data_IF_234180529761
#
_entry.id   IF_234180529761
#
_cell.length_a   1.000
_cell.length_b   1.000
_cell.length_c   1.000
_cell.angle_alpha   90.00
_cell.angle_beta   90.00
_cell.angle_gamma   90.00
#
_symmetry.space_group_name_H-M   'P 1'
#
loop_
_entity.id
_entity.type
_entity.pdbx_description
1 polymer ?
#
# COMPACT_ATOMS: atom_id res chain seq x y z
N UNK A 1 24.44 1.75 -3.80
CA UNK A 1 25.19 1.95 -4.77
C UNK A 1 25.26 3.55 -5.75
N UNK A 2 26.00 4.96 -5.73
CA UNK A 2 25.74 6.28 -6.06
C UNK A 2 26.75 5.68 -7.38
N UNK A 3 26.04 7.08 -8.47
CA UNK A 3 26.24 7.25 -9.51
C UNK A 3 28.33 7.63 -8.98
N UNK A 4 28.45 8.48 -7.98
CA UNK A 4 30.22 8.68 -7.92
C UNK A 4 30.67 7.47 -7.16
N UNK A 5 30.11 6.19 -6.56
CA UNK A 5 30.84 5.14 -6.44
C UNK A 5 31.33 4.24 -7.44
N UNK A 6 30.54 4.13 -8.59
CA UNK A 6 30.53 3.43 -9.85
C UNK A 6 31.43 4.49 -11.22
N UNK A 7 30.98 5.60 -11.28
CA UNK A 7 32.10 5.52 -12.29
C UNK A 7 33.95 5.97 -11.56
N UNK A 8 33.77 6.59 -9.91
CA UNK A 8 34.63 6.81 -10.02
C UNK A 8 34.79 8.19 -9.97
N UNK A 9 33.92 9.23 -10.59
CA UNK A 9 33.79 10.75 -10.91
C UNK A 9 33.26 11.48 -9.69
N UNK A 10 33.25 12.61 -9.29
CA UNK A 10 32.72 13.22 -8.66
C UNK A 10 31.64 14.09 -9.46
N UNK A 11 30.21 15.02 -9.11
CA UNK A 11 29.24 15.01 -9.52
C UNK A 11 29.39 15.59 -11.24
N UNK A 12 30.10 16.65 -10.87
CA UNK A 12 30.38 17.86 -11.79
C UNK A 12 31.62 17.49 -13.16
N UNK A 13 32.13 16.38 -12.74
CA UNK A 13 32.77 15.51 -13.94
C UNK A 13 31.63 14.64 -14.45
N UNK A 14 30.92 14.09 -14.03
CA UNK A 14 29.85 13.30 -15.12
C UNK A 14 29.89 13.60 -16.01
N UNK A 15 29.66 12.41 -17.00
CA UNK A 15 29.34 12.18 -18.56
C UNK A 15 28.37 11.42 -18.83
N UNK A 16 27.79 11.47 -20.26
CA UNK A 16 26.59 10.63 -20.50
C UNK A 16 27.17 9.24 -20.37
N UNK A 17 28.44 9.27 -20.69
CA UNK A 17 28.69 8.26 -20.87
C UNK A 17 28.66 6.55 -19.09
N UNK A 18 28.95 8.00 -18.41
CA UNK A 18 29.39 7.31 -16.87
C UNK A 18 27.77 7.03 -16.25
N UNK A 19 26.62 7.72 -16.73
CA UNK A 19 25.27 7.14 -16.83
C UNK A 19 25.02 6.44 -17.40
N UNK A 20 25.43 6.07 -18.61
CA UNK A 20 25.17 5.04 -19.44
C UNK A 20 25.54 3.68 -18.85
N UNK A 21 26.88 3.90 -18.93
CA UNK A 21 27.31 1.83 -18.04
C UNK A 21 26.74 2.04 -16.82
N UNK A 22 26.45 3.02 -15.35
CA UNK A 22 25.63 2.95 -14.62
C UNK A 22 24.72 2.24 -14.27
N UNK A 23 23.60 2.23 -15.45
CA UNK A 23 22.48 2.23 -15.81
C UNK A 23 22.37 0.55 -16.91
N UNK A 24 23.45 0.72 -17.64
CA UNK A 24 23.90 -1.00 -18.38
C UNK A 24 23.89 -1.82 -16.94
N UNK A 25 24.61 -1.80 -16.15
CA UNK A 25 25.14 -2.55 -14.74
C UNK A 25 24.33 -2.24 -14.19
N UNK A 26 23.79 -1.59 -13.78
CA UNK A 26 22.46 -1.66 -12.64
C UNK A 26 21.41 -2.54 -13.50
N UNK A 27 20.84 -2.57 -14.66
CA UNK A 27 19.98 -3.47 -15.33
C UNK A 27 20.93 -5.26 -16.04
N UNK A 28 21.71 -5.01 -16.18
CA UNK A 28 22.47 -6.40 -16.46
C UNK A 28 23.19 -7.12 -15.64
N UNK A 29 23.91 -6.55 -14.58
CA UNK A 29 24.40 -7.45 -13.48
C UNK A 29 23.61 -7.54 -12.33
N UNK A 30 22.62 -5.89 -12.19
CA UNK A 30 22.00 -5.91 -10.14
C UNK A 30 20.74 -6.44 -10.98
N UNK A 31 20.36 -6.59 -11.89
CA UNK A 31 19.11 -7.15 -12.23
C UNK A 31 17.67 -6.31 -12.04
N UNK A 32 18.42 -4.99 -11.53
CA UNK A 32 17.05 -3.76 -10.61
C UNK A 32 15.94 -3.62 -11.58
N UNK A 33 14.78 -3.78 -11.54
CA UNK A 33 13.72 -3.29 -12.06
C UNK A 33 13.46 -1.93 -12.83
N UNK A 34 12.55 -2.34 -14.21
CA UNK A 34 12.71 -0.83 -14.82
C UNK A 34 12.63 0.69 -13.94
N UNK A 35 10.99 -0.06 -13.16
CA UNK A 35 10.66 1.38 -12.31
C UNK A 35 11.93 1.78 -11.30
N UNK A 36 12.81 0.81 -10.58
CA UNK A 36 13.79 1.63 -9.76
C UNK A 36 14.56 2.32 -10.59
N UNK A 37 15.41 1.66 -11.94
CA UNK A 37 16.50 2.87 -12.65
C UNK A 37 15.40 3.89 -13.00
N UNK A 38 14.50 3.97 -13.58
CA UNK A 38 14.00 5.42 -13.68
C UNK A 38 13.80 5.90 -12.80
N UNK A 39 13.05 5.63 -11.59
CA UNK A 39 13.93 6.48 -10.48
C UNK A 39 15.00 6.99 -10.23
N UNK A 40 16.16 6.61 -10.02
CA UNK A 40 17.46 6.89 -10.06
C UNK A 40 17.28 7.26 -11.11
N UNK A 41 16.96 7.52 -12.47
CA UNK A 41 17.26 8.16 -13.52
C UNK A 41 16.75 10.09 -12.96
N UNK A 42 15.28 9.58 -12.63
CA UNK A 42 14.61 11.16 -12.08
C UNK A 42 15.53 11.39 -10.73
N UNK A 43 16.02 10.84 -10.00
CA UNK A 43 16.89 11.47 -8.71
C UNK A 43 18.12 12.21 -9.52
N UNK A 44 19.05 11.65 -10.34
CA UNK A 44 19.63 12.27 -11.24
C UNK A 44 19.55 13.31 -11.45
N UNK A 45 18.87 13.28 -12.38
CA UNK A 45 18.01 14.15 -13.78
C UNK A 45 18.08 15.95 -12.80
N UNK A 46 16.98 14.98 -11.46
CA UNK A 46 16.57 16.71 -11.04
C UNK A 46 17.96 17.03 -9.69
N UNK A 47 18.95 16.42 -9.53
CA UNK A 47 19.88 17.06 -8.89
C UNK A 47 20.78 18.01 -10.00
N UNK A 48 20.62 17.07 -12.00
CA UNK A 48 21.82 17.88 -12.71
C UNK A 48 20.88 18.98 -13.15
N UNK A 49 19.63 19.17 -13.13
CA UNK A 49 18.49 20.47 -13.58
C UNK A 49 19.14 21.02 -12.10
N UNK A 50 18.95 21.60 -11.49
CA UNK A 50 19.31 21.62 -9.89
C UNK A 50 20.83 22.32 -10.30
N UNK A 51 21.84 21.28 -10.26
CA UNK A 51 23.36 22.22 -10.39
C UNK A 51 23.50 22.67 -12.09
N UNK A 52 22.90 22.46 -12.67
CA UNK A 52 22.83 23.63 -13.79
C UNK A 52 22.47 24.97 -14.41
N UNK A 53 21.73 25.10 -12.96
CA UNK A 53 20.74 25.94 -12.86
C UNK A 53 21.23 27.02 -12.64
N UNK A 54 21.58 28.56 -13.83
CA UNK A 54 22.14 29.74 -13.70
C UNK A 54 21.98 30.43 -12.49
N UNK A 55 20.87 30.25 -11.82
CA UNK A 55 20.13 30.53 -10.46
C UNK A 55 21.31 30.41 -8.94
N UNK A 56 22.09 29.24 -9.45
CA UNK A 56 22.78 29.16 -8.22
C UNK A 56 24.20 29.13 -7.96
N UNK A 57 24.68 29.36 -9.29
CA UNK A 57 26.59 29.97 -9.74
C UNK A 57 26.85 28.47 -9.42
N UNK A 58 26.62 27.21 -9.55
CA UNK A 58 27.10 25.97 -9.25
C UNK A 58 28.42 25.60 -10.19
N UNK A 59 27.85 25.94 -11.28
CA UNK A 59 28.59 25.94 -13.05
C UNK A 59 30.23 26.68 -12.61
N UNK A 60 29.59 27.97 -12.42
CA UNK A 60 30.68 29.45 -12.48
C UNK A 60 31.65 28.44 -10.97
N UNK A 61 31.04 28.20 -10.13
CA UNK A 61 31.84 28.08 -8.87
C UNK A 61 33.09 26.76 -9.49
N UNK A 62 32.42 25.63 -9.75
CA UNK A 62 32.86 24.30 -10.14
C UNK A 62 34.08 24.52 -10.91
N UNK A 63 33.85 25.33 -12.31
CA UNK A 63 34.55 25.93 -13.43
C UNK A 63 35.84 26.49 -12.79
N UNK A 64 35.38 27.35 -11.87
CA UNK A 64 36.58 28.17 -11.11
C UNK A 64 37.72 27.00 -10.48
N UNK A 65 36.74 26.49 -9.51
CA UNK A 65 37.90 25.59 -8.30
C UNK A 65 38.29 24.06 -9.01
N UNK A 66 37.50 23.66 -10.19
CA UNK A 66 37.97 22.42 -10.18
C UNK A 66 38.28 21.87 -12.31
N UNK A 67 38.20 23.31 -12.59
CA UNK A 67 38.75 23.65 -14.06
C UNK A 67 36.97 22.55 -14.82
N UNK A 68 35.77 22.05 -13.85
CA UNK A 68 35.03 21.33 -14.82
C UNK A 68 33.89 22.10 -14.62
N UNK A 69 32.55 22.15 -15.58
CA UNK A 69 31.13 22.37 -15.05
C UNK A 69 30.13 21.54 -15.13
N UNK A 70 29.26 21.62 -14.26
CA UNK A 70 27.88 20.32 -14.77
C UNK A 70 26.89 20.78 -15.56
N UNK A 71 27.50 19.02 -16.32
CA UNK A 71 26.30 19.15 -16.99
C UNK A 71 24.96 17.61 -17.16
N UNK A 72 23.87 18.33 -17.71
CA UNK A 72 23.23 17.51 -17.78
C UNK A 72 23.62 15.73 -18.45
N UNK A 73 23.61 14.89 -17.23
CA UNK A 73 23.69 13.49 -17.85
C UNK A 73 22.36 12.05 -18.11
N UNK A 74 21.33 12.57 -17.80
CA UNK A 74 20.12 12.35 -18.40
C UNK A 74 18.79 12.92 -19.05
N UNK A 75 19.52 12.22 -20.60
CA UNK A 75 18.73 13.30 -21.31
C UNK A 75 17.61 12.38 -22.13
N UNK A 76 16.70 12.80 -23.21
CA UNK A 76 15.83 11.77 -23.89
C UNK A 76 16.33 10.65 -24.25
N UNK A 77 17.54 10.57 -25.02
CA UNK A 77 17.90 9.75 -25.71
C UNK A 77 18.23 7.97 -24.47
N UNK A 78 18.97 8.53 -23.31
CA UNK A 78 18.93 7.89 -22.38
C UNK A 78 18.33 6.91 -21.44
N UNK A 79 16.95 8.26 -21.21
CA UNK A 79 15.83 7.87 -20.13
C UNK A 79 15.05 7.03 -20.78
N UNK A 80 14.99 6.31 -19.62
CA UNK A 80 13.76 4.59 -19.72
C UNK A 80 12.16 5.49 -19.62
N UNK A 81 11.87 5.39 -21.00
CA UNK A 81 10.42 5.76 -20.91
C UNK A 81 9.50 4.98 -20.07
N UNK A 82 8.35 5.67 -19.66
CA UNK A 82 7.04 4.71 -19.12
C UNK A 82 6.31 3.81 -19.90
N UNK A 83 7.16 2.40 -20.51
CA UNK A 83 6.07 1.52 -20.96
C UNK A 83 5.63 0.67 -19.87
N UNK A 84 4.23 0.72 -19.89
CA UNK A 84 3.32 -0.59 -18.97
C UNK A 84 4.13 -1.70 -19.62
N UNK A 85 4.77 -2.48 -18.76
CA UNK A 85 4.44 -4.42 -19.25
C UNK A 85 3.32 -4.70 -19.00
N UNK A 86 2.74 -5.07 -20.44
CA UNK A 86 1.22 -5.36 -20.10
C UNK A 86 1.31 -6.74 -19.34
N UNK A 87 2.44 -7.49 -19.25
CA UNK A 87 2.44 -9.50 -19.37
C UNK A 87 2.86 -9.14 -18.04
N UNK A 88 4.20 -8.95 -17.02
CA UNK A 88 4.14 -8.82 -15.85
C UNK A 88 3.16 -9.29 -14.71
N UNK A 89 3.15 -10.25 -14.25
CA UNK A 89 1.99 -10.50 -13.37
C UNK A 89 2.66 -9.78 -12.05
N UNK A 90 2.07 -9.09 -11.28
CA UNK A 90 3.10 -8.46 -9.88
C UNK A 90 3.66 -9.78 -9.27
N UNK A 91 4.82 -9.27 -8.74
CA UNK A 91 5.18 -10.34 -8.07
C UNK A 91 4.29 -10.35 -6.18
N UNK A 92 4.22 -9.36 -6.45
CA UNK A 92 2.92 -8.88 -5.44
C UNK A 92 1.33 -9.08 -5.23
N UNK A 93 0.85 -9.91 -5.02
CA UNK A 93 -0.41 -10.13 -5.29
C UNK A 93 -1.89 -9.82 -3.99
N UNK A 94 -2.86 -9.23 -4.30
CA UNK A 94 -3.78 -9.58 -2.40
C UNK A 94 -4.29 -10.90 -2.22
N UNK A 95 -4.25 -11.06 -1.09
CA UNK A 95 -5.10 -11.71 -0.22
C UNK A 95 -6.42 -12.95 -0.72
N UNK A 96 -6.93 -14.06 -0.53
CA UNK A 96 -7.98 -14.35 -1.04
C UNK A 96 -8.80 -13.86 0.82
N UNK A 97 -9.92 -14.12 0.67
CA UNK A 97 -10.61 -14.14 1.68
C UNK A 97 -10.43 -15.16 2.64
N UNK A 98 -10.12 -16.25 2.14
CA UNK A 98 -9.62 -17.10 3.34
C UNK A 98 -8.28 -17.17 3.87
N UNK A 99 -7.85 -16.45 2.94
CA UNK A 99 -6.66 -15.80 3.36
C UNK A 99 -6.01 -15.19 5.04
N UNK A 100 -6.71 -14.02 4.55
CA UNK A 100 -7.33 -13.28 5.09
C UNK A 100 -7.69 -13.23 6.88
N UNK A 101 -9.06 -14.60 6.75
CA UNK A 101 -9.66 -15.16 7.55
C UNK A 101 -8.78 -15.88 8.54
N UNK A 102 -7.61 -16.98 8.03
CA UNK A 102 -6.53 -17.71 8.70
C UNK A 102 -5.57 -16.49 9.38
N UNK A 103 -4.80 -15.21 8.77
CA UNK A 103 -4.34 -14.43 9.02
C UNK A 103 -4.79 -13.62 10.39
N UNK A 104 -6.03 -13.28 10.03
CA UNK A 104 -6.50 -12.93 11.11
C UNK A 104 -6.80 -13.68 12.67
N UNK A 105 -7.40 -14.73 12.62
CA UNK A 105 -7.43 -15.90 13.47
C UNK A 105 -6.27 -16.61 13.86
N UNK A 106 -4.95 -16.71 13.20
CA UNK A 106 -3.84 -16.72 13.49
C UNK A 106 -3.38 -15.58 14.92
N UNK A 107 -3.48 -14.43 14.19
CA UNK A 107 -2.96 -13.43 14.72
C UNK A 107 -3.94 -12.97 16.32
N UNK A 108 -5.30 -13.23 16.14
CA UNK A 108 -5.92 -12.93 17.31
C UNK A 108 -5.66 -14.73 18.23
N UNK A 109 -5.48 -15.33 17.94
CA UNK A 109 -4.59 -17.34 18.77
C UNK A 109 -3.28 -16.85 19.39
N UNK A 110 -2.44 -15.43 19.01
CA UNK A 110 -1.39 -15.29 19.38
C UNK A 110 -1.57 -14.53 20.70
N UNK A 111 -2.16 -13.65 20.35
CA UNK A 111 -2.74 -12.54 21.75
C UNK A 111 -3.45 -14.03 22.54
N UNK A 112 -4.24 -14.80 22.67
CA UNK A 112 -4.55 -15.43 23.63
C UNK A 112 -3.59 -16.88 23.84
N UNK A 113 -2.50 -17.03 23.15
CA UNK A 113 -1.69 -17.47 23.51
C UNK A 113 -0.34 -17.27 24.98
N UNK A 114 -0.23 -15.55 24.26
CA UNK A 114 0.55 -15.40 25.51
C UNK A 114 -0.24 -14.62 26.50
N UNK A 115 -1.57 -14.42 26.62
CA UNK A 115 -2.25 -14.09 27.64
C UNK A 115 -1.98 -15.55 28.47
N UNK A 116 -2.49 -16.88 27.90
CA UNK A 116 -2.64 -18.10 28.51
C UNK A 116 -1.19 -18.40 29.25
N UNK A 117 -0.09 -17.90 28.77
CA UNK A 117 1.35 -18.27 28.62
C UNK A 117 1.78 -17.31 30.25
N UNK A 118 0.84 -16.32 30.59
CA UNK A 118 1.65 -14.94 31.65
C UNK A 118 2.72 -14.41 30.90
N UNK A 119 3.11 -14.53 29.78
CA UNK A 119 4.11 -13.79 29.05
C UNK A 119 3.86 -12.37 28.89
N UNK A 120 4.79 -11.53 29.04
CA UNK A 120 4.37 -9.86 28.55
C UNK A 120 4.36 -9.82 27.33
N UNK A 121 3.90 -9.17 26.27
CA UNK A 121 3.70 -8.62 24.98
C UNK A 121 2.27 -8.68 24.58
N UNK A 122 1.35 -9.51 25.05
CA UNK A 122 -0.06 -9.82 24.66
C UNK A 122 -0.81 -8.36 24.35
N UNK A 123 -0.91 -7.23 25.01
CA UNK A 123 -1.07 -5.90 24.20
C UNK A 123 -0.34 -5.42 23.23
N UNK A 124 0.94 -6.09 22.62
CA UNK A 124 1.28 -5.41 21.69
C UNK A 124 0.89 -6.31 20.74
N UNK A 125 0.68 -7.60 21.19
CA UNK A 125 -0.09 -8.54 19.92
C UNK A 125 -0.96 -8.29 19.18
N UNK A 126 -2.36 -7.77 20.36
CA UNK A 126 -3.67 -7.38 20.51
C UNK A 126 -3.48 -5.87 19.38
N UNK A 127 -2.95 -4.66 20.01
CA UNK A 127 -2.90 -3.69 19.09
C UNK A 127 -2.32 -4.15 17.63
N UNK A 128 -1.48 -5.38 17.05
CA UNK A 128 -0.94 -5.46 16.02
C UNK A 128 -1.68 -6.51 15.22
N UNK A 129 -2.53 -7.25 15.92
CA UNK A 129 -3.92 -8.04 15.39
C UNK A 129 -4.50 -6.75 14.54
N UNK A 130 -5.31 -5.57 15.46
CA UNK A 130 -6.41 -5.33 15.55
C UNK A 130 -5.61 -3.81 14.32
N UNK A 131 -4.15 -3.42 14.15
CA UNK A 131 -4.16 -2.72 13.10
C UNK A 131 -3.80 -3.15 11.78
N UNK A 132 -3.48 -4.55 11.78
CA UNK A 132 -4.03 -5.55 10.52
C UNK A 132 -5.18 -5.66 10.00
N UNK A 133 -6.03 -5.82 10.66
CA UNK A 133 -8.03 -5.65 10.57
C UNK A 133 -8.02 -4.33 10.66
N UNK A 134 -7.61 -2.90 10.60
CA UNK A 134 -7.93 -1.89 10.31
C UNK A 134 -6.79 -1.36 8.71
N UNK A 135 -5.90 -1.97 8.67
CA UNK A 135 -4.80 -1.73 7.28
C UNK A 135 -5.84 -2.79 6.47
N UNK A 136 -6.47 -3.57 6.58
CA UNK A 136 -7.63 -4.23 5.18
C UNK A 136 -9.01 -3.06 5.15
N UNK A 137 -9.16 -3.26 6.31
CA UNK A 137 -10.67 -2.57 6.36
C UNK A 137 -10.95 -1.00 5.67
N UNK A 138 -9.68 -0.44 6.13
CA UNK A 138 -10.10 1.01 4.99
C UNK A 138 -9.02 1.01 4.24
N UNK A 139 -8.17 0.21 3.77
CA UNK A 139 -7.28 -0.01 2.74
C UNK A 139 -5.86 0.75 2.65
N UNK A 140 -5.46 0.91 3.86
CA UNK A 140 -4.37 1.87 4.18
C UNK A 140 -3.26 1.59 3.96
N UNK A 141 -2.12 2.55 3.35
CA UNK A 141 -1.08 2.24 3.75
C UNK A 141 -0.27 2.33 4.61
N UNK A 142 0.74 1.53 4.71
CA UNK A 142 1.84 0.90 6.05
C UNK A 142 1.95 2.57 7.03
N UNK A 143 2.45 3.67 6.34
CA UNK A 143 2.51 5.07 6.97
C UNK A 143 1.40 5.55 6.95
N UNK A 144 0.31 5.53 6.48
CA UNK A 144 -1.22 6.08 7.01
C UNK A 144 -1.66 5.38 8.28
N UNK A 145 -1.55 4.04 7.99
CA UNK A 145 -1.83 3.27 9.66
C UNK A 145 -1.14 3.85 10.74
N UNK A 146 0.40 3.70 10.57
CA UNK A 146 0.67 4.09 11.90
C UNK A 146 0.92 5.84 12.36
N UNK A 147 0.08 6.73 11.65
CA UNK A 147 0.18 7.88 11.56
C UNK A 147 -1.25 7.82 12.25
N UNK A 148 -2.36 7.05 12.28
CA UNK A 148 -3.37 7.21 12.93
C UNK A 148 -3.29 7.47 14.50
N UNK A 149 -4.65 8.49 14.63
CA UNK A 149 -5.29 8.97 15.74
C UNK A 149 -6.42 8.73 16.33
N UNK A 150 -6.68 8.63 17.25
CA UNK A 150 -8.19 8.33 17.61
C UNK A 150 -9.34 9.47 17.06
N UNK A 151 -8.70 11.28 17.02
CA UNK A 151 -9.14 12.16 16.61
C UNK A 151 -9.30 11.88 15.12
N UNK A 152 -8.99 10.77 14.03
CA UNK A 152 -9.29 10.94 13.10
C UNK A 152 -10.67 9.86 12.76
N UNK A 153 -10.86 9.69 13.94
CA UNK A 153 -12.25 8.71 13.48
C UNK A 153 -13.54 9.84 13.93
N UNK A 154 -14.79 9.93 13.22
CA UNK A 154 -16.15 10.44 12.86
C UNK A 154 -17.16 9.89 12.49
N UNK A 155 -18.39 10.25 12.64
CA UNK A 155 -19.70 9.85 12.52
C UNK A 155 -19.35 9.68 11.11
N UNK A 156 -20.59 9.12 10.12
CA UNK A 156 -20.94 9.27 8.88
C UNK A 156 -22.39 9.37 9.50
N UNK A 157 -23.17 10.38 8.98
CA UNK A 157 -24.25 10.96 9.39
C UNK A 157 -25.34 10.00 8.33
N UNK A 158 -24.64 9.12 7.05
CA UNK A 158 -25.59 8.72 6.54
C UNK A 158 -25.94 7.34 6.71
N UNK A 159 -24.66 6.92 7.63
CA UNK A 159 -24.46 5.25 8.35
C UNK A 159 -24.37 5.62 9.47
N UNK A 160 -25.53 5.76 10.44
CA UNK A 160 -25.43 6.42 11.89
C UNK A 160 -25.22 5.04 13.12
N UNK A 161 -25.08 4.01 12.24
CA UNK A 161 -25.09 2.73 13.06
C UNK A 161 -23.49 1.91 13.20
N UNK A 162 -22.72 2.89 12.75
CA UNK A 162 -21.22 2.77 12.31
C UNK A 162 -20.97 4.07 14.02
N UNK A 163 -21.75 4.38 14.37
CA UNK A 163 -21.21 5.86 15.53
C UNK A 163 -20.02 6.24 15.03
N UNK A 164 -19.28 6.65 16.00
CA UNK A 164 -18.16 7.85 15.86
C UNK A 164 -17.27 7.02 14.86
N UNK A 165 -17.33 5.43 14.58
CA UNK A 165 -16.54 4.76 13.80
C UNK A 165 -16.94 4.88 12.06
N UNK A 166 -18.03 5.86 11.60
CA UNK A 166 -18.09 5.72 10.31
C UNK A 166 -17.20 5.97 8.98
N UNK A 167 -16.48 7.12 9.89
CA UNK A 167 -15.60 7.67 8.49
C UNK A 167 -13.83 7.42 9.47
N UNK A 168 -12.95 7.50 8.82
CA UNK A 168 -11.81 7.19 9.08
C UNK A 168 -11.18 8.47 8.16
N UNK A 169 -10.77 9.66 9.00
CA UNK A 169 -9.94 10.74 7.85
C UNK A 169 -8.46 10.38 7.74
N UNK A 170 -7.80 9.71 7.02
CA UNK A 170 -6.10 9.90 6.58
C UNK A 170 -5.22 10.96 6.33
N UNK A 171 -4.88 11.43 7.14
CA UNK A 171 -3.79 12.76 7.06
C UNK A 171 -2.80 12.77 6.69
N UNK A 172 -2.51 11.27 6.81
CA UNK A 172 -1.14 10.90 5.89
C UNK A 172 -0.90 10.21 4.79
N UNK A 173 -1.60 11.27 3.30
CA UNK A 173 -1.23 10.62 2.30
C UNK A 173 0.20 10.84 1.55
N UNK A 174 0.50 10.36 0.56
CA UNK A 174 1.54 10.24 -0.26
C UNK A 174 1.47 11.65 -0.44
N UNK A 175 2.70 12.27 -0.49
CA UNK A 175 3.02 13.68 -1.22
C UNK A 175 2.47 13.73 -2.82
N UNK A 176 2.45 14.30 -3.14
CA UNK A 176 2.63 14.68 -4.68
C UNK A 176 3.35 15.58 -5.57
N UNK A 177 4.74 15.14 -6.04
CA UNK A 177 5.78 16.12 -6.54
C UNK A 177 5.96 17.65 -5.68
N UNK A 178 6.11 17.15 -4.46
CA UNK A 178 6.59 17.95 -3.57
C UNK A 178 5.39 19.40 -3.19
N UNK A 179 4.33 18.73 -3.27
CA UNK A 179 2.83 19.50 -2.37
C UNK A 179 2.88 19.05 -1.59
N UNK A 180 1.84 19.45 -0.42
CA UNK A 180 1.43 18.90 0.56
C UNK A 180 0.81 17.40 0.89
N UNK A 181 0.81 16.88 1.91
CA UNK A 181 -0.13 15.85 2.01
C UNK A 181 -1.54 15.87 1.50
N UNK A 182 -2.11 15.15 0.90
CA UNK A 182 -3.56 15.43 0.64
C UNK A 182 -4.24 14.00 1.51
N UNK A 183 -5.02 15.16 2.75
CA UNK A 183 -6.09 14.70 3.70
C UNK A 183 -7.26 13.97 2.55
N UNK A 184 -7.31 12.26 3.04
CA UNK A 184 -9.17 11.53 2.72
C UNK A 184 -9.54 11.11 3.52
N UNK A 185 -10.80 10.76 3.31
CA UNK A 185 -11.57 10.41 3.88
C UNK A 185 -12.17 9.15 3.54
N UNK A 186 -12.04 8.19 4.31
CA UNK A 186 -11.95 6.44 4.01
C UNK A 186 -13.54 6.18 4.91
N UNK A 187 -14.70 5.99 4.04
CA UNK A 187 -15.84 5.56 4.82
C UNK A 187 -15.57 4.13 4.63
N UNK A 188 -16.33 3.33 6.26
CA UNK A 188 -16.47 2.46 7.13
C UNK A 188 -17.41 1.57 5.91
N UNK A 189 -17.34 0.16 5.76
CA UNK A 189 -18.38 -0.75 4.71
C UNK A 189 -18.88 -1.65 5.93
N UNK A 190 -17.31 -2.17 6.61
CA UNK A 190 -17.88 -3.45 7.19
C UNK A 190 -18.16 -3.44 8.80
N UNK A 191 -19.07 -3.94 9.21
CA UNK A 191 -19.70 -3.75 10.69
C UNK A 191 -18.50 -4.69 11.54
N UNK A 192 -17.96 -5.08 11.04
CA UNK A 192 -17.09 -6.23 12.02
C UNK A 192 -15.58 -5.35 12.53
N UNK A 193 -15.20 -4.19 11.45
CA UNK A 193 -14.53 -3.66 11.72
C UNK A 193 -13.86 -2.57 12.71
N UNK A 194 -15.72 -2.35 12.54
CA UNK A 194 -16.46 -1.05 14.21
C UNK A 194 -15.86 -1.68 15.31
N UNK A 195 -16.52 -2.86 15.80
CA UNK A 195 -16.08 -3.97 16.77
C UNK A 195 -15.49 -3.98 16.87
N UNK A 196 -14.37 -4.62 16.63
CA UNK A 196 -12.84 -4.51 16.51
C UNK A 196 -12.22 -3.36 17.05
N UNK A 197 -11.90 -2.51 16.30
CA UNK A 197 -11.48 -1.17 16.34
C UNK A 197 -11.96 -0.46 17.43
N UNK A 198 -13.67 -0.49 17.85
CA UNK A 198 -14.04 -0.04 18.68
C UNK A 198 -13.45 -0.77 20.61
N UNK A 199 -13.70 -2.31 20.15
CA UNK A 199 -12.66 -2.96 21.37
C UNK A 199 -11.19 -2.57 22.19
N UNK A 200 -10.63 -2.12 21.15
CA UNK A 200 -9.09 -1.81 21.00
C UNK A 200 -9.03 -0.41 21.27
N UNK A 201 -10.14 0.61 20.95
CA UNK A 201 -9.94 2.42 21.27
C UNK A 201 -10.79 2.10 22.63
N UNK A 202 -11.66 0.86 23.50
CA UNK A 202 -12.32 1.27 24.95
C UNK A 202 -11.38 0.34 25.43
N UNK A 203 -11.39 -0.83 24.81
CA UNK A 203 -10.68 -1.58 26.01
C UNK A 203 -9.06 -2.09 26.30
N UNK A 204 -8.31 -1.87 24.86
CA UNK A 204 -7.01 -1.71 25.07
C UNK A 204 -5.92 -0.88 24.81
N UNK A 205 -6.40 0.07 24.25
CA UNK A 205 -5.55 1.33 24.51
C UNK A 205 -5.36 2.24 25.40
N UNK A 206 -6.23 2.19 26.47
CA UNK A 206 -6.36 2.82 27.85
C UNK A 206 -5.47 2.00 28.62
N UNK A 207 -5.03 0.31 28.51
CA UNK A 207 -4.35 -0.60 29.32
C UNK A 207 -2.82 0.11 29.05
N UNK A 208 -2.49 1.29 28.42
CA UNK A 208 -1.01 1.33 27.73
C UNK A 208 -0.77 2.37 29.28
N UNK A 209 -2.18 3.13 29.61
CA UNK A 209 -1.56 4.41 31.01
C UNK A 209 -1.55 5.56 30.76
N UNK A 210 -1.07 5.76 29.49
CA UNK A 210 -0.53 6.92 29.01
C UNK A 210 -1.34 7.65 28.46
N UNK A 211 -1.40 9.15 28.35
CA UNK A 211 -2.32 9.98 27.71
C UNK A 211 -1.95 10.22 26.26
N UNK A 212 -2.40 8.76 25.54
CA UNK A 212 -2.16 8.30 24.25
C UNK A 212 -3.18 8.70 22.91
N UNK A 213 -2.45 9.75 22.16
CA UNK A 213 -3.31 9.79 20.94
C UNK A 213 -3.28 9.50 19.12
N UNK A 214 -1.92 8.17 19.72
CA UNK A 214 -1.97 7.14 18.33
C UNK A 214 -2.76 5.98 18.48
N UNK A 215 -3.30 5.84 17.81
CA UNK A 215 -4.46 4.32 17.71
C UNK A 215 -3.69 3.57 17.41
N UNK A 216 -2.29 3.46 17.49
CA UNK A 216 -1.53 2.43 17.13
C UNK A 216 0.09 2.60 18.11
N UNK A 217 0.10 2.52 19.05
CA UNK A 217 1.49 3.17 20.09
C UNK A 217 2.57 1.87 20.80
N UNK A 218 3.97 2.34 20.48
CA UNK A 218 4.49 1.15 21.45
C UNK A 218 4.05 1.01 22.67
N UNK A 219 4.82 0.48 23.73
CA UNK A 219 4.66 0.38 24.70
C UNK A 219 5.56 1.63 25.46
N UNK A 220 6.34 2.19 24.51
CA UNK A 220 7.04 3.67 25.09
C UNK A 220 5.70 4.47 24.84
N UNK A 221 4.26 4.45 24.33
CA UNK A 221 3.57 5.61 23.78
C UNK A 221 4.31 6.39 22.41
N UNK A 222 5.55 5.54 21.57
CA UNK A 222 6.00 6.23 20.16
C UNK A 222 5.06 5.36 19.06
N UNK A 223 5.52 6.29 18.10
CA UNK A 223 4.93 5.77 16.62
C UNK A 223 5.60 4.63 16.52
N UNK A 224 5.00 3.27 16.16
CA UNK A 224 4.87 1.81 15.89
C UNK A 224 6.67 2.35 14.48
N UNK A 225 7.71 1.47 14.55
CA UNK A 225 8.40 1.51 13.78
C UNK A 225 7.84 0.96 12.13
N UNK A 226 8.85 1.66 10.80
CA UNK A 226 8.41 1.42 9.78
C UNK A 226 8.03 0.04 9.25
N UNK A 227 8.80 -0.65 9.41
CA UNK A 227 9.23 -1.90 9.27
C UNK A 227 8.24 -2.83 10.21
N UNK A 228 7.60 -2.60 11.82
CA UNK A 228 7.15 -3.54 12.70
C UNK A 228 6.45 -4.67 11.75
N UNK A 229 4.92 -4.08 11.19
CA UNK A 229 3.92 -4.33 11.24
C UNK A 229 4.26 -5.03 9.98
N UNK A 230 4.92 -4.89 9.26
CA UNK A 230 5.54 -6.01 8.05
C UNK A 230 6.38 -7.23 8.34
N UNK A 231 6.98 -6.98 9.66
CA UNK A 231 7.94 -8.00 10.02
C UNK A 231 7.14 -9.21 10.50
N UNK A 232 5.67 -8.47 11.25
CA UNK A 232 4.36 -9.55 11.86
C UNK A 232 3.90 -10.05 10.71
N UNK A 233 3.33 -9.37 9.60
CA UNK A 233 2.72 -9.71 8.67
C UNK A 233 3.82 -11.30 7.85
N UNK A 234 4.99 -10.65 7.51
CA UNK A 234 6.13 -11.83 6.99
C UNK A 234 5.92 -13.35 8.18
N UNK A 235 6.00 -13.03 9.07
CA UNK A 235 6.36 -13.80 10.18
C UNK A 235 4.75 -14.99 10.04
N UNK A 236 3.56 -14.03 10.29
CA UNK A 236 2.35 -15.17 10.22
C UNK A 236 2.12 -15.50 9.01
N UNK A 237 2.23 -15.17 7.84
CA UNK A 237 2.60 -15.51 6.53
C UNK A 237 3.49 -16.70 6.14
N UNK A 238 4.47 -16.62 6.93
CA UNK A 238 5.36 -17.88 7.15
C UNK A 238 4.98 -19.04 7.95
N UNK A 239 4.45 -18.43 9.02
CA UNK A 239 3.59 -19.60 9.88
C UNK A 239 2.46 -20.52 9.74
N UNK A 240 1.57 -19.40 8.19
CA UNK A 240 0.70 -19.89 7.48
C UNK A 240 1.19 -20.72 6.37
N UNK A 241 2.51 -21.06 5.83
CA UNK A 241 2.84 -21.41 4.85
C UNK A 241 1.98 -21.23 3.35
N UNK A 242 2.12 -19.64 3.76
CA UNK A 242 1.53 -19.25 2.28
C UNK A 242 1.99 -18.86 1.14
N UNK A 243 1.69 -18.92 -0.33
CA UNK A 243 2.74 -18.08 -1.22
C UNK A 243 3.15 -17.30 -1.27
N UNK A 244 4.54 -16.78 -1.56
CA UNK A 244 5.38 -15.68 -1.49
C UNK A 244 4.53 -14.41 -1.99
N UNK A 245 4.68 -13.47 -2.27
CA UNK A 245 4.64 -11.80 -2.51
C UNK A 245 3.32 -11.38 -1.84
N UNK A 246 2.85 -12.32 -0.68
CA UNK A 246 1.98 -11.23 0.25
C UNK A 246 2.75 -9.89 1.31
N UNK A 247 2.52 -9.00 1.59
CA UNK A 247 3.37 -8.21 2.53
C UNK A 247 1.63 -6.81 3.00
N UNK A 248 2.40 -6.14 3.78
CA UNK A 248 1.53 -5.09 4.25
C UNK A 248 0.89 -4.25 3.94
N UNK A 249 1.27 -4.27 2.35
CA UNK A 249 0.65 -3.45 0.89
C UNK A 249 -0.38 -4.44 0.42
N UNK A 250 -0.59 -5.87 0.30
CA UNK A 250 -1.67 -6.77 -0.17
C UNK A 250 -2.99 -6.56 0.60
N UNK A 251 -2.98 -6.30 1.77
CA UNK A 251 -4.03 -5.77 2.44
C UNK A 251 -4.93 -4.70 1.47
N UNK A 252 -3.88 -3.60 1.71
CA UNK A 252 -4.63 -2.62 0.65
C UNK A 252 -5.22 -2.97 -0.65
N UNK A 253 -4.67 -3.94 -1.80
CA UNK A 253 -5.11 -4.59 -2.95
C UNK A 253 -6.36 -5.52 -2.49
N UNK A 254 -5.87 -6.31 -0.75
CA UNK A 254 -7.41 -7.36 -0.96
C UNK A 254 -8.62 -6.43 -0.87
N UNK A 255 -8.27 -5.12 -0.10
CA UNK A 255 -9.42 -4.42 -0.05
C UNK A 255 -10.08 -3.57 -0.78
N UNK A 256 -9.25 -3.37 -2.24
CA UNK A 256 -9.95 -2.85 -3.35
C UNK A 256 -10.33 -4.37 -4.46
N UNK A 257 -9.81 -5.45 -4.09
CA UNK A 257 -10.17 -6.24 -4.46
C UNK A 257 -11.39 -6.72 -4.82
N UNK A 258 -11.50 -6.89 -2.77
CA UNK A 258 -12.71 -7.65 -2.57
C UNK A 258 -14.06 -6.58 -2.30
N UNK A 259 -13.71 -5.10 -2.71
CA UNK A 259 -14.89 -4.01 -2.32
C UNK A 259 -15.82 -4.47 -4.13
N UNK A 260 -14.11 -4.58 -4.78
CA UNK A 260 -15.01 -4.55 -6.37
C UNK A 260 -15.63 -5.97 -6.74
N UNK A 261 -14.89 -6.93 -6.36
CA UNK A 261 -15.29 -8.18 -6.86
C UNK A 261 -16.02 -8.76 -5.87
N UNK A 262 -16.64 -9.02 -4.38
CA UNK A 262 -17.08 -9.48 -3.42
C UNK A 262 -18.38 -8.83 -3.08
N UNK A 263 -18.11 -7.11 -2.81
CA UNK A 263 -19.23 -6.40 -2.28
C UNK A 263 -20.21 -6.06 -3.61
N UNK A 264 -19.18 -5.98 -4.81
CA UNK A 264 -20.00 -5.38 -6.35
C UNK A 264 -19.90 -3.75 -5.91
N UNK A 265 -19.02 -3.12 -5.05
CA UNK A 265 -18.84 -1.82 -5.17
C UNK A 265 -18.32 -0.84 -6.63
N UNK A 266 -18.80 0.03 -7.14
CA UNK A 266 -18.13 0.69 -8.05
C UNK A 266 -16.99 0.92 -8.09
N UNK A 267 -16.08 0.81 -9.18
CA UNK A 267 -14.64 0.94 -9.17
C UNK A 267 -14.49 2.49 -8.90
N UNK A 268 -14.65 3.26 -9.41
CA UNK A 268 -15.24 4.93 -8.54
C UNK A 268 -15.10 4.99 -7.47
N UNK A 269 -15.79 4.34 -6.77
CA UNK A 269 -16.02 4.38 -5.02
C UNK A 269 -14.63 3.82 -4.66
N UNK A 270 -14.05 2.88 -4.96
CA UNK A 270 -12.56 2.18 -4.26
C UNK A 270 -11.81 3.03 -5.12
N UNK A 271 -11.71 3.98 -5.80
CA UNK A 271 -10.59 5.17 -6.14
C UNK A 271 -10.76 6.04 -5.78
N UNK A 272 -11.79 6.31 -4.72
CA UNK A 272 -12.32 7.68 -3.86
C UNK A 272 -11.53 7.22 -2.99
N UNK A 273 -11.73 6.11 -2.20
CA UNK A 273 -11.68 5.78 -1.00
C UNK A 273 -10.05 5.50 -0.81
N UNK A 274 -9.56 4.85 -1.44
CA UNK A 274 -8.15 4.55 -2.22
C UNK A 274 -7.45 6.27 -2.01
N UNK A 275 -8.02 6.69 -2.43
CA UNK A 275 -6.94 7.93 -2.87
C UNK A 275 -6.43 8.00 -4.06
N UNK A 276 -6.65 7.87 -5.20
CA UNK A 276 -6.14 7.32 -6.15
C UNK A 276 -6.49 8.69 -7.50
N UNK A 277 -5.30 9.50 -7.45
CA UNK A 277 -5.39 10.35 -8.76
C UNK A 277 -6.03 10.10 -10.39
N UNK A 278 -5.64 8.49 -10.60
CA UNK A 278 -5.67 8.20 -11.72
C UNK A 278 -5.74 6.76 -11.96
N UNK A 279 -6.69 6.41 -13.27
CA UNK A 279 -7.86 5.22 -12.94
C UNK A 279 -6.82 4.18 -13.38
N UNK A 280 -5.87 4.41 -13.81
CA UNK A 280 -4.60 3.56 -13.99
C UNK A 280 -4.41 2.52 -13.14
N UNK A 281 -4.36 3.60 -11.57
CA UNK A 281 -3.65 2.53 -10.13
C UNK A 281 -4.68 1.82 -10.03
N UNK A 282 -5.96 2.20 -9.92
CA UNK A 282 -7.09 1.03 -9.72
C UNK A 282 -7.07 -0.06 -10.76
N UNK A 283 -6.98 -0.01 -12.15
CA UNK A 283 -6.82 -1.02 -12.79
C UNK A 283 -5.91 -2.29 -12.47
N UNK A 284 -4.84 -2.06 -11.93
CA UNK A 284 -4.15 -3.17 -11.76
C UNK A 284 -4.79 -4.04 -10.58
N UNK A 285 -5.35 -3.44 -9.94
CA UNK A 285 -6.13 -4.11 -9.13
C UNK A 285 -7.87 -4.46 -9.46
N UNK A 286 -7.99 -4.33 -10.59
CA UNK A 286 -9.11 -5.13 -11.89
C UNK A 286 -8.63 -6.40 -12.38
N UNK A 287 -7.47 -6.62 -12.05
CA UNK A 287 -6.96 -7.72 -12.60
C UNK A 287 -7.58 -9.20 -11.84
N UNK A 288 -8.62 -10.13 -12.48
CA UNK A 288 -9.45 -10.85 -12.44
C UNK A 288 -7.92 -11.98 -11.48
N UNK A 289 -9.22 -11.96 -10.24
CA UNK A 289 -8.11 -13.22 -9.19
C UNK A 289 -8.96 -14.48 -9.71
N UNK A 290 -8.07 -15.42 -8.94
CA UNK A 290 -9.24 -17.05 -9.14
C UNK A 290 -10.41 -16.93 -9.05
N UNK A 291 -10.52 -16.44 -7.69
CA UNK A 291 -11.85 -15.95 -6.92
C UNK A 291 -12.79 -14.93 -7.34
N UNK A 292 -12.00 -14.29 -8.09
CA UNK A 292 -13.22 -13.11 -9.60
C UNK A 292 -13.70 -13.88 -10.69
N UNK A 293 -12.56 -14.74 -11.20
CA UNK A 293 -13.75 -15.65 -11.68
C UNK A 293 -14.50 -16.50 -11.85
N UNK A 294 -14.39 -17.39 -10.48
CA UNK A 294 -15.21 -18.40 -9.73
C UNK A 294 -16.86 -17.33 -9.25
N UNK A 295 -16.45 -16.38 -8.84
CA UNK A 295 -17.57 -15.62 -8.31
C UNK A 295 -18.13 -14.88 -9.28
N UNK A 296 -17.54 -14.82 -10.70
CA UNK A 296 -18.46 -13.65 -11.62
C UNK A 296 -19.18 -14.99 -12.32
N UNK A 297 -18.66 -16.40 -12.22
CA UNK A 297 -19.24 -17.64 -13.45
C UNK A 297 -20.55 -17.67 -11.97
N UNK A 298 -20.25 -18.02 -10.44
CA UNK A 298 -21.33 -18.62 -9.60
C UNK A 298 -22.32 -17.15 -10.09
N UNK A 299 -22.12 -15.97 -10.07
CA UNK A 299 -23.56 -14.72 -10.18
C UNK A 299 -23.85 -15.12 -11.56
N UNK A 300 -23.14 -15.12 -12.62
CA UNK A 300 -23.35 -15.86 -13.88
C UNK A 300 -24.36 -16.36 -14.24
N UNK A 301 -24.13 -17.73 -13.55
CA UNK A 301 -24.71 -19.24 -13.11
C UNK A 301 -26.29 -19.17 -12.66
N UNK A 302 -26.39 -18.55 -11.22
CA UNK A 302 -27.40 -18.34 -10.34
C UNK A 302 -28.61 -17.04 -11.13
N UNK A 303 -27.65 -16.30 -11.95
CA UNK A 303 -28.85 -15.06 -12.51
C UNK A 303 -29.48 -16.09 -13.19
N UNK A 304 -28.52 -17.03 -14.41
CA UNK A 304 -29.44 -18.07 -15.46
C UNK A 304 -30.34 -19.26 -14.51
N UNK A 305 -29.78 -19.75 -13.52
CA UNK A 305 -30.88 -20.34 -12.59
C UNK A 305 -32.24 -19.73 -12.62
N UNK A 306 -32.12 -18.27 -12.04
CA UNK A 306 -33.85 -17.81 -11.53
C UNK A 306 -34.48 -17.28 -13.02
N UNK A 307 -33.45 -17.12 -13.80
CA UNK A 307 -33.92 -16.77 -15.00
C UNK A 307 -34.91 -18.07 -15.73
N UNK A 308 -34.02 -19.28 -15.39
CA UNK A 308 -34.68 -20.77 -16.03
C UNK A 308 -35.99 -21.20 -14.88
N UNK A 309 -35.81 -20.59 -13.39
CA UNK A 309 -37.07 -21.04 -12.68
C UNK A 309 -38.18 -19.84 -12.73
N UNK A 310 -38.00 -18.86 -13.22
CA UNK A 310 -38.91 -17.90 -13.96
C UNK A 310 -39.97 -18.08 -14.98
N UNK A 311 -39.31 -19.02 -16.15
CA UNK A 311 -39.88 -19.24 -17.26
C UNK A 311 -41.51 -20.18 -16.23
N UNK A 312 -42.66 -19.93 -17.34
CA UNK A 312 -43.52 -21.22 -17.33
C UNK A 312 -43.51 -22.18 -17.52
N UNK A 313 -44.16 -23.53 -17.08
CA UNK A 313 -44.02 -24.43 -17.44
C UNK A 313 -44.32 -24.15 -19.34
N UNK A 314 -43.59 -24.86 -20.00
CA UNK A 314 -44.09 -25.33 -21.59
C UNK A 314 -45.45 -26.05 -21.70
N UNK A 315 -46.11 -25.91 -22.25
CA UNK A 315 -47.54 -26.70 -22.76
C UNK A 315 -47.38 -27.59 -23.15
N UNK A 316 -46.91 -28.55 -22.94
CA UNK A 316 -46.98 -30.02 -24.02
C UNK A 316 -48.15 -29.62 -24.58
N UNK A 317 -48.26 -29.48 -25.83
CA UNK A 317 -49.35 -29.66 -26.87
C UNK A 317 -49.54 -31.57 -27.01
N UNK A 318 -50.95 -31.70 -27.17
CA UNK A 318 -51.04 -33.19 -27.24
C UNK A 318 -50.80 -33.56 -28.54
#
# INVERSE_FOLDING_TARGET
MKLVDSSGHYPWEWTLGDADEFFAHARGVRNLSHSTVRAYQGAIKLFCDYACNPRYDWSIACGKLFGFTFSQVITELNRITHSQPSETRPAKRPFTQSELQQLFDLADLEVSRILNSGRRGALGAWRDSVALKTAYAWGLRSNELRHLQTVDLSRNYKAPYFGDYGVLRVRWGKPHRGSAKKPRSVLTVWDWSVETLRDWVENGLPRYGLPLTDLFPTSAGSILGATHLLDVVHRLVDELGFPPGLDLHSFRRSYATHLITAEGFDVSFVQMQLGHEHASTTSIYSVPSPDYQRLALEKVHNRTLDAARSLPPRKRNP
#
